data_IF_921302830040
#
_entry.id   IF_921302830040
#
_cell.length_a   1.000
_cell.length_b   1.000
_cell.length_c   1.000
_cell.angle_alpha   90.00
_cell.angle_beta   90.00
_cell.angle_gamma   90.00
#
_symmetry.space_group_name_H-M   'P 1'
#
loop_
_entity.id
_entity.type
_entity.pdbx_description
1 polymer ?
#
# COMPACT_ATOMS: atom_id res chain seq x y z
N UNK A 1 6.57 3.05 3.37
CA UNK A 1 7.04 4.25 4.05
C UNK A 1 6.45 4.25 5.37
N UNK A 2 5.18 4.48 5.98
CA UNK A 2 4.49 4.90 7.11
C UNK A 2 4.81 3.54 8.41
N UNK A 3 4.88 2.30 7.89
CA UNK A 3 5.16 1.06 8.73
C UNK A 3 7.06 1.12 8.75
N UNK A 4 8.21 1.80 7.97
CA UNK A 4 9.63 2.02 8.67
C UNK A 4 9.53 3.22 9.17
N UNK A 5 8.68 4.29 9.06
CA UNK A 5 8.65 5.54 9.98
C UNK A 5 8.27 5.07 11.13
N UNK A 6 7.15 4.31 11.46
CA UNK A 6 6.94 3.95 12.62
C UNK A 6 8.20 2.66 13.50
N UNK A 7 8.90 2.10 12.58
CA UNK A 7 10.04 1.23 13.15
C UNK A 7 10.98 2.07 13.12
N UNK A 8 11.46 3.31 12.46
CA UNK A 8 12.69 4.07 12.71
C UNK A 8 12.27 4.48 14.56
N UNK A 9 11.21 5.58 14.60
CA UNK A 9 10.46 6.17 15.78
C UNK A 9 10.85 5.10 16.92
N UNK A 10 10.34 4.12 16.71
CA UNK A 10 10.87 2.77 17.91
C UNK A 10 12.60 2.72 17.72
N UNK A 11 13.36 2.81 17.45
CA UNK A 11 14.81 2.70 17.18
C UNK A 11 15.33 3.60 17.79
N UNK A 12 14.87 4.80 17.68
CA UNK A 12 15.23 6.73 18.26
C UNK A 12 14.12 6.44 19.58
N UNK A 13 13.85 5.32 20.60
CA UNK A 13 12.91 5.33 21.42
C UNK A 13 11.66 7.02 21.55
N UNK A 14 11.23 7.01 20.38
CA UNK A 14 10.47 7.99 19.83
C UNK A 14 9.13 7.71 20.41
N UNK A 15 7.69 8.30 20.45
CA UNK A 15 6.47 7.92 20.62
C UNK A 15 6.10 7.38 19.45
N UNK A 16 5.59 6.05 19.42
CA UNK A 16 4.85 5.26 18.10
C UNK A 16 3.37 6.09 17.78
N UNK A 17 2.87 5.39 16.36
CA UNK A 17 1.04 5.96 16.09
C UNK A 17 0.69 5.26 17.14
N UNK A 18 -0.25 5.80 17.21
CA UNK A 18 -1.65 5.18 17.99
C UNK A 18 -2.09 4.37 17.07
N UNK A 19 -2.07 4.50 16.09
CA UNK A 19 -2.66 4.18 15.11
C UNK A 19 -1.93 3.88 13.40
N UNK A 20 -1.26 2.58 13.34
CA UNK A 20 -1.04 2.56 11.71
C UNK A 20 -2.23 1.79 10.80
N UNK A 21 -2.34 2.86 9.91
CA UNK A 21 -3.24 2.35 8.93
C UNK A 21 -2.78 1.94 7.18
N UNK A 22 -3.07 0.70 6.65
CA UNK A 22 -2.48 0.22 5.67
C UNK A 22 -3.37 0.07 4.97
N UNK A 23 -3.22 0.61 3.35
CA UNK A 23 -4.45 0.40 2.49
C UNK A 23 -4.21 -0.23 0.98
N UNK A 24 -4.21 -1.13 0.47
CA UNK A 24 -3.98 -1.55 -0.72
C UNK A 24 -2.63 -1.82 -0.78
N UNK A 25 -2.28 -2.90 0.15
CA UNK A 25 -0.55 -2.99 0.89
C UNK A 25 -0.46 -4.42 0.92
N UNK A 26 0.81 -5.09 0.45
CA UNK A 26 0.95 -6.13 0.90
C UNK A 26 1.84 -5.82 1.94
N UNK A 27 2.15 -7.06 2.77
CA UNK A 27 2.68 -6.93 4.52
C UNK A 27 3.91 -7.30 4.27
N UNK A 28 4.96 -6.23 5.07
CA UNK A 28 6.68 -6.04 4.33
C UNK A 28 6.97 -7.54 4.08
N UNK A 29 7.12 -8.39 4.85
CA UNK A 29 7.90 -9.70 5.20
C UNK A 29 7.72 -10.53 3.31
N UNK A 30 6.53 -9.92 3.01
CA UNK A 30 6.56 -10.51 1.72
C UNK A 30 7.86 -9.97 0.36
N UNK A 31 8.26 -9.11 0.93
CA UNK A 31 9.47 -8.27 0.35
C UNK A 31 11.03 -8.96 1.15
N UNK A 32 10.64 -10.00 2.05
CA UNK A 32 11.73 -10.33 2.73
C UNK A 32 13.15 -11.30 1.47
N UNK A 33 14.23 -11.07 1.41
CA UNK A 33 15.35 -11.33 0.75
C UNK A 33 14.64 -11.24 -1.08
N UNK A 34 13.64 -10.20 -1.44
CA UNK A 34 13.33 -9.87 -2.33
C UNK A 34 14.21 -9.28 -3.12
N UNK A 35 14.35 -9.82 -4.20
CA UNK A 35 15.67 -9.15 -5.61
C UNK A 35 14.27 -8.62 -6.33
N UNK A 36 14.75 -7.38 -6.69
CA UNK A 36 13.88 -6.67 -7.54
C UNK A 36 13.73 -6.90 -9.38
N UNK A 37 12.74 -6.76 -9.91
CA UNK A 37 12.80 -7.53 -11.34
C UNK A 37 13.52 -6.38 -12.27
N UNK A 38 13.86 -6.43 -13.06
CA UNK A 38 14.21 -5.68 -14.07
C UNK A 38 13.18 -4.55 -14.46
N UNK A 39 13.51 -3.57 -14.35
CA UNK A 39 12.79 -1.93 -14.58
C UNK A 39 12.00 -2.72 -16.10
N UNK A 40 10.58 -2.17 -16.10
CA UNK A 40 9.83 -1.99 -17.47
C UNK A 40 9.82 -1.24 -17.78
N UNK A 41 9.55 -1.39 -19.23
CA UNK A 41 9.40 -0.28 -20.50
C UNK A 41 8.31 0.41 -20.16
N UNK A 42 8.44 1.37 -20.64
CA UNK A 42 7.16 2.58 -20.73
C UNK A 42 5.97 1.53 -20.89
N UNK A 43 5.86 0.76 -22.20
CA UNK A 43 4.93 0.06 -22.42
C UNK A 43 4.00 -0.78 -21.82
N UNK A 44 4.86 -1.32 -20.84
CA UNK A 44 4.76 -2.48 -20.01
C UNK A 44 4.05 -1.65 -18.66
N UNK A 45 4.72 -0.61 -18.45
CA UNK A 45 4.56 0.17 -17.27
C UNK A 45 3.14 1.09 -16.99
N UNK A 46 2.77 1.89 -18.32
CA UNK A 46 1.33 2.07 -18.77
C UNK A 46 0.16 1.14 -18.59
N UNK A 47 0.39 -0.02 -19.13
CA UNK A 47 -0.09 -1.31 -18.86
C UNK A 47 -0.61 -1.78 -18.11
N UNK A 48 0.58 -1.72 -17.06
CA UNK A 48 0.37 -1.76 -15.41
C UNK A 48 -0.59 -0.72 -14.99
N UNK A 49 0.11 0.17 -15.10
CA UNK A 49 -1.10 1.50 -14.75
C UNK A 49 -2.80 1.38 -15.05
N UNK A 50 -3.00 1.07 -16.11
CA UNK A 50 -4.46 0.72 -16.43
C UNK A 50 -4.74 -0.70 -15.92
N UNK A 51 -4.07 -1.18 -15.38
CA UNK A 51 -5.01 -2.34 -14.75
C UNK A 51 -5.04 -2.12 -13.36
N UNK A 52 -4.24 -1.20 -12.99
CA UNK A 52 -4.56 -0.25 -11.62
C UNK A 52 -5.83 0.18 -11.56
N UNK A 53 -6.46 0.58 -12.51
CA UNK A 53 -7.55 1.76 -12.77
C UNK A 53 -7.68 3.16 -12.01
N UNK A 54 -6.49 3.33 -11.75
CA UNK A 54 -6.50 4.87 -10.46
C UNK A 54 -5.99 5.99 -11.88
N UNK A 55 -5.72 5.91 -12.75
CA UNK A 55 -5.05 7.15 -13.87
C UNK A 55 -6.05 6.68 -14.66
N UNK A 56 -7.03 8.21 -14.68
CA UNK A 56 -7.61 8.11 -16.25
C UNK A 56 -7.29 7.52 -17.55
N UNK A 57 -8.02 6.95 -18.63
CA UNK A 57 -7.84 6.40 -19.33
C UNK A 57 -7.42 7.53 -20.39
N UNK A 58 -7.81 8.71 -20.18
CA UNK A 58 -7.79 10.02 -21.39
C UNK A 58 -6.27 10.32 -20.88
N UNK A 59 -5.85 10.54 -19.67
CA UNK A 59 -4.10 10.68 -19.55
C UNK A 59 -3.38 9.46 -19.99
N UNK A 60 -4.17 8.06 -20.20
CA UNK A 60 -2.89 6.96 -20.44
C UNK A 60 -3.11 6.65 -21.69
N UNK A 61 -3.54 7.41 -22.65
CA UNK A 61 -4.01 7.94 -24.39
C UNK A 61 -3.13 9.01 -25.03
N UNK A 62 -2.66 10.04 -24.09
CA UNK A 62 -2.03 11.10 -24.38
C UNK A 62 -0.80 10.95 -23.74
N UNK A 63 0.11 11.19 -25.29
CA UNK A 63 1.65 10.87 -25.05
C UNK A 63 2.16 12.25 -24.60
N UNK A 64 1.50 13.82 -24.14
CA UNK A 64 2.15 14.88 -23.80
C UNK A 64 2.07 14.68 -22.55
N UNK A 65 1.21 14.07 -22.16
CA UNK A 65 0.30 13.95 -20.08
C UNK A 65 1.44 12.79 -20.12
N UNK A 66 1.26 11.62 -20.67
CA UNK A 66 2.69 10.54 -20.53
C UNK A 66 3.56 11.01 -20.24
N UNK A 67 4.71 11.97 -21.39
CA UNK A 67 5.72 12.22 -20.87
C UNK A 67 5.54 13.28 -19.35
N UNK A 68 5.17 13.81 -19.09
CA UNK A 68 4.61 14.85 -17.84
C UNK A 68 4.37 13.78 -16.80
N UNK A 69 3.66 12.98 -16.44
CA UNK A 69 4.15 12.22 -15.33
C UNK A 69 4.49 10.83 -15.00
N UNK A 70 4.40 10.14 -16.50
CA UNK A 70 5.37 8.95 -15.97
C UNK A 70 6.67 9.10 -15.29
N UNK A 71 8.04 10.07 -15.43
CA UNK A 71 9.01 10.23 -14.57
C UNK A 71 8.71 9.68 -12.84
N UNK A 72 7.83 10.80 -12.61
CA UNK A 72 7.32 10.65 -11.15
C UNK A 72 6.72 9.60 -11.06
N UNK A 73 5.54 8.93 -11.47
CA UNK A 73 5.00 7.50 -11.50
C UNK A 73 6.12 6.25 -11.43
N UNK A 74 7.25 6.88 -12.11
CA UNK A 74 8.39 5.92 -11.92
C UNK A 74 9.22 5.50 -11.24
N UNK A 75 9.33 7.02 -10.21
CA UNK A 75 10.17 7.11 -8.86
C UNK A 75 9.29 6.63 -7.82
N UNK A 76 8.17 7.12 -7.94
CA UNK A 76 7.48 6.26 -6.99
C UNK A 76 7.19 5.01 -6.66
N UNK A 77 7.37 4.42 -8.15
CA UNK A 77 7.05 2.87 -7.82
C UNK A 77 8.38 2.28 -7.56
N UNK A 78 9.61 2.85 -8.36
CA UNK A 78 10.66 2.37 -7.70
C UNK A 78 10.98 1.91 -6.32
N UNK A 79 10.54 3.09 -5.57
CA UNK A 79 10.84 2.94 -3.74
C UNK A 79 9.75 1.60 -3.16
N UNK A 80 9.25 1.21 -3.86
CA UNK A 80 8.54 0.35 -3.51
C UNK A 80 9.04 -1.32 -4.38
N UNK A 81 9.67 -0.82 -5.40
CA UNK A 81 10.00 -2.10 -6.07
C UNK A 81 11.84 -2.25 -5.55
N UNK A 82 12.47 -1.51 -4.91
CA UNK A 82 13.76 -1.65 -4.57
C UNK A 82 13.39 -1.94 -2.94
N UNK A 83 12.41 -1.59 -2.32
CA UNK A 83 12.08 -2.13 -1.06
C UNK A 83 12.17 -3.63 -0.47
N UNK A 84 13.61 -3.73 0.55
CA UNK A 84 13.52 -4.66 0.72
C UNK A 84 13.42 -4.96 2.76
N UNK A 85 12.41 -6.04 2.94
CA UNK A 85 12.21 -6.02 3.92
C UNK A 85 13.14 -6.76 4.92
N UNK A 86 13.85 -6.28 6.24
CA UNK A 86 14.63 -6.95 7.25
C UNK A 86 13.84 -6.74 8.24
N UNK A 87 13.46 -7.81 8.72
CA UNK A 87 13.18 -8.56 10.31
C UNK A 87 13.76 -7.78 11.17
N UNK A 88 12.88 -7.50 12.22
CA UNK A 88 12.92 -6.95 13.24
C UNK A 88 11.16 -7.07 13.89
N UNK A 89 11.42 -7.17 15.52
CA UNK A 89 10.49 -7.27 16.68
C UNK A 89 9.12 -6.73 15.91
N UNK A 90 7.76 -7.39 16.19
CA UNK A 90 6.17 -6.27 15.48
C UNK A 90 6.88 -5.37 16.60
N UNK A 91 5.96 -4.18 15.96
CA UNK A 91 5.48 -2.63 16.37
C UNK A 91 4.61 -2.92 17.82
N UNK A 92 4.30 -2.53 18.73
CA UNK A 92 3.60 -2.03 19.92
C UNK A 92 2.34 -1.06 19.40
N UNK A 93 2.20 -1.33 18.09
CA UNK A 93 1.04 -0.38 18.45
C UNK A 93 0.20 -0.99 16.85
N UNK A 94 -1.38 -0.47 17.22
CA UNK A 94 -2.29 -1.37 16.67
C UNK A 94 -2.20 -1.22 15.11
N UNK A 95 -2.56 -2.09 14.50
CA UNK A 95 -2.58 -1.88 12.69
C UNK A 95 -4.24 -2.20 12.37
N UNK A 96 -4.53 -1.33 11.23
CA UNK A 96 -5.84 -1.58 10.74
C UNK A 96 -4.70 -1.79 9.13
N UNK A 97 -5.49 -2.76 8.09
CA UNK A 97 -5.70 -2.81 6.95
C UNK A 97 -6.87 -3.36 6.23
N UNK A 98 -6.83 -2.27 5.53
CA UNK A 98 -7.97 -2.18 4.22
C UNK A 98 -7.82 -2.69 2.81
N UNK A 99 -8.11 -2.98 1.70
CA UNK A 99 -8.60 -3.34 1.07
C UNK A 99 -9.65 -3.98 -0.40
N UNK A 100 -9.09 -3.64 -1.78
CA UNK A 100 -10.86 -3.88 -2.30
C UNK A 100 -10.37 -6.11 -2.60
N UNK A 101 -11.71 -6.28 -2.32
CA UNK A 101 -11.50 -7.48 -3.11
C UNK A 101 -11.35 -7.98 -4.57
N UNK A 102 -11.32 -7.33 -5.19
CA UNK A 102 -10.83 -7.26 -6.61
C UNK A 102 -9.45 -6.86 -7.40
N UNK A 103 -8.34 -6.32 -6.18
CA UNK A 103 -7.36 -5.98 -6.09
C UNK A 103 -6.37 -6.72 -6.74
N UNK A 104 -6.03 -6.68 -8.07
CA UNK A 104 -5.19 -7.63 -8.81
C UNK A 104 -3.33 -7.83 -8.11
N UNK A 105 -3.56 -6.99 -6.94
CA UNK A 105 -1.83 -7.43 -6.89
C UNK A 105 -1.85 -7.25 -5.19
N UNK A 106 -3.12 -7.15 -4.34
CA UNK A 106 -3.09 -7.58 -3.00
C UNK A 106 -4.51 -8.26 -2.69
N UNK A 107 -4.31 -9.22 -2.61
CA UNK A 107 -4.95 -10.50 -2.15
C UNK A 107 -5.57 -10.43 -0.84
N UNK A 108 -6.59 -10.71 0.03
CA UNK A 108 -6.99 -10.79 1.45
C UNK A 108 -5.68 -11.40 2.19
N UNK A 109 -4.92 -12.36 2.17
CA UNK A 109 -4.09 -13.29 2.81
C UNK A 109 -2.87 -12.03 2.72
N UNK A 110 -2.33 -11.22 2.01
CA UNK A 110 -1.63 -10.25 1.45
C UNK A 110 -1.62 -9.05 2.97
N UNK A 111 -2.42 -9.05 3.56
CA UNK A 111 -3.14 -7.97 4.21
C UNK A 111 -3.20 -8.39 5.68
N UNK A 112 -3.85 -9.96 5.98
CA UNK A 112 -4.11 -10.90 6.86
C UNK A 112 -2.71 -10.65 7.30
N UNK A 113 -1.98 -10.79 6.77
CA UNK A 113 -0.40 -11.32 7.07
C UNK A 113 0.43 -10.02 8.08
N UNK A 114 -0.32 -8.72 7.84
CA UNK A 114 -0.11 -7.94 8.73
C UNK A 114 -0.23 -7.56 10.28
N UNK A 115 -0.97 -8.96 10.49
CA UNK A 115 -1.04 -9.28 11.83
C UNK A 115 0.23 -9.82 12.55
N UNK A 116 1.06 -9.97 11.70
CA UNK A 116 2.44 -10.79 12.29
C UNK A 116 3.22 -9.50 12.69
N UNK A 117 2.89 -8.23 12.33
CA UNK A 117 3.63 -6.77 12.08
C UNK A 117 3.48 -6.06 13.12
N UNK A 118 2.50 -6.30 14.40
CA UNK A 118 2.10 -6.02 15.58
C UNK A 118 2.28 -6.69 16.65
N UNK A 119 2.30 -6.52 18.02
CA UNK A 119 1.68 -7.02 19.17
C UNK A 119 0.66 -6.57 19.68
N UNK A 120 -0.25 -5.35 19.35
CA UNK A 120 -1.11 -5.00 20.01
C UNK A 120 -2.22 -5.34 18.64
N UNK A 121 -3.61 -4.68 18.63
CA UNK A 121 -4.66 -4.99 18.02
C UNK A 121 -4.43 -5.28 16.66
N UNK A 122 -4.80 -6.07 15.58
CA UNK A 122 -5.04 -5.88 14.35
C UNK A 122 -6.40 -6.02 14.14
N UNK A 123 -7.12 -5.91 12.87
CA UNK A 123 -7.89 -5.70 12.31
C UNK A 123 -7.97 -5.39 10.41
N UNK A 124 -8.63 -6.27 10.42
CA UNK A 124 -8.82 -5.71 7.97
C UNK A 124 -10.42 -6.24 7.98
N UNK A 125 -10.36 -4.75 6.91
CA UNK A 125 -11.78 -4.43 6.07
C UNK A 125 -11.46 -4.73 5.16
N UNK A 126 -12.30 -5.46 4.04
CA UNK A 126 -12.03 -5.55 2.74
C UNK A 126 -13.56 -4.68 2.00
N UNK A 127 -13.70 -3.50 0.95
CA UNK A 127 -14.49 -3.06 -0.15
C UNK A 127 -14.47 -3.80 -1.12
N UNK A 128 -15.61 -3.88 -2.06
CA UNK A 128 -15.87 -3.78 -2.91
C UNK A 128 -15.26 -3.38 -3.97
N UNK A 129 -14.51 -4.03 -5.19
CA UNK A 129 -13.69 -3.22 -6.13
C UNK A 129 -12.45 -3.55 -6.30
N UNK A 130 -11.46 -3.17 -6.78
CA UNK A 130 -10.30 -3.15 -7.10
C UNK A 130 -9.04 -2.37 -6.28
N UNK A 131 -8.07 -2.29 -6.99
CA UNK A 131 -6.99 -1.57 -5.75
C UNK A 131 -6.96 0.10 -5.47
N UNK A 132 -7.98 0.88 -6.39
CA UNK A 132 -8.48 2.44 -6.27
C UNK A 132 -10.28 2.04 -5.61
N UNK A 133 -10.48 0.69 -4.56
CA UNK A 133 -11.53 1.17 -3.51
C UNK A 133 -11.70 2.01 -2.86
N UNK A 134 -11.22 2.65 -2.53
CA UNK A 134 -11.31 3.75 -1.62
C UNK A 134 -11.96 5.39 -2.46
N UNK A 135 -11.99 4.96 -3.65
CA UNK A 135 -12.52 6.32 -4.52
C UNK A 135 -14.35 5.75 -5.00
N UNK A 136 -14.13 4.48 -5.34
CA UNK A 136 -15.26 4.08 -5.77
C UNK A 136 -16.16 3.31 -4.57
N UNK A 137 -15.75 3.21 -3.08
CA UNK A 137 -16.64 2.97 -2.47
C UNK A 137 -16.31 3.91 -1.16
N UNK A 138 -15.61 5.24 -1.68
CA UNK A 138 -15.31 6.35 -0.68
C UNK A 138 -16.15 6.37 0.32
N UNK A 139 -17.23 6.49 0.37
CA UNK A 139 -18.75 7.01 1.67
C UNK A 139 -18.10 5.35 2.95
N UNK A 140 -18.29 4.59 2.42
CA UNK A 140 -17.80 3.49 2.99
C UNK A 140 -16.32 3.23 3.83
N UNK A 141 -15.86 3.18 3.12
CA UNK A 141 -14.01 3.41 3.28
C UNK A 141 -13.96 5.12 4.11
N UNK A 142 -14.72 5.85 4.10
CA UNK A 142 -14.49 6.74 4.97
C UNK A 142 -15.01 6.66 6.50
N UNK A 143 -16.49 6.42 6.27
CA UNK A 143 -16.87 6.01 7.85
C UNK A 143 -16.33 4.41 8.39
N UNK A 144 -15.74 3.80 7.57
CA UNK A 144 -14.87 2.84 8.55
C UNK A 144 -13.55 3.37 8.97
N UNK A 145 -12.67 4.18 8.43
CA UNK A 145 -11.73 5.16 8.89
C UNK A 145 -11.78 5.74 9.88
N UNK A 146 -12.81 6.90 9.92
CA UNK A 146 -13.73 7.83 11.30
C UNK A 146 -13.74 6.84 12.52
N UNK A 147 -14.49 5.58 11.81
CA UNK A 147 -14.88 4.64 13.46
C UNK A 147 -13.28 4.44 13.67
N UNK A 148 -12.55 3.76 13.49
CA UNK A 148 -11.34 2.97 13.82
C UNK A 148 -9.92 4.41 14.17
N UNK A 149 -10.50 5.09 13.69
CA UNK A 149 -9.70 6.54 14.21
C UNK A 149 -10.53 7.37 15.95
N UNK A 150 -11.48 6.67 16.41
CA UNK A 150 -12.24 7.06 17.36
C UNK A 150 -12.46 6.04 18.43
N UNK A 151 -12.01 4.72 17.95
CA UNK A 151 -11.88 3.58 18.44
C UNK A 151 -10.20 3.98 19.52
#
# INVERSE_FOLDING_TARGET
VAFELARFLRRRHQPLPRLLLVSGARAPQFRRGHVPPPEPSDAEFVEALRRLEGTPPEVLEDPELLRIILPALREDAAIYRHYIYAEEPPLDCPIRAYGGTADPNVRPEHLEAWALQTNAAFGMELFPGGHFYLQTYRQEFLAALARDLTE
#
